data_IF_442777508381
#
_entry.id   IF_442777508381
#
_cell.length_a   1.000
_cell.length_b   1.000
_cell.length_c   1.000
_cell.angle_alpha   90.00
_cell.angle_beta   90.00
_cell.angle_gamma   90.00
#
_symmetry.space_group_name_H-M   'P 1'
#
loop_
_entity.id
_entity.type
_entity.pdbx_description
1 polymer ?
#
# COMPACT_ATOMS: atom_id res chain seq x y z
N UNK A 1 0.34 -15.51 3.51
CA UNK A 1 1.66 -16.49 3.28
C UNK A 1 2.59 -16.06 4.62
N UNK A 2 2.38 -16.77 5.82
CA UNK A 2 2.66 -16.36 6.91
C UNK A 2 4.96 -16.50 6.69
N UNK A 3 5.38 -15.51 6.76
CA UNK A 3 6.73 -15.84 6.82
C UNK A 3 7.88 -16.75 7.92
N UNK A 4 8.02 -17.54 7.46
CA UNK A 4 8.71 -18.20 8.56
C UNK A 4 10.30 -17.71 8.22
N UNK A 5 9.81 -17.22 9.59
CA UNK A 5 11.13 -16.15 10.25
C UNK A 5 12.15 -17.48 10.65
N UNK A 6 11.72 -18.27 10.93
CA UNK A 6 13.05 -19.66 11.22
C UNK A 6 13.82 -20.25 10.01
N UNK A 7 12.96 -20.60 8.54
CA UNK A 7 13.54 -20.41 7.97
C UNK A 7 15.22 -19.89 7.55
N UNK A 8 16.57 -20.58 7.03
CA UNK A 8 17.44 -20.27 6.89
C UNK A 8 17.53 -19.53 5.49
N UNK A 9 16.84 -19.83 4.85
CA UNK A 9 16.61 -19.26 3.61
C UNK A 9 16.08 -17.51 3.66
N UNK A 10 14.58 -17.35 4.00
CA UNK A 10 14.70 -16.48 4.49
C UNK A 10 15.65 -15.42 4.94
N UNK A 11 15.81 -15.63 6.18
CA UNK A 11 17.41 -15.11 6.83
C UNK A 11 18.16 -14.50 6.02
N UNK A 12 18.56 -15.60 4.85
CA UNK A 12 19.72 -15.43 4.00
C UNK A 12 19.37 -14.33 2.92
N UNK A 13 17.62 -14.40 2.57
CA UNK A 13 17.58 -13.28 1.62
C UNK A 13 17.38 -12.26 2.13
N UNK A 14 16.95 -12.08 3.54
CA UNK A 14 17.00 -10.83 4.42
C UNK A 14 18.07 -10.32 4.59
N UNK A 15 19.02 -10.56 4.67
CA UNK A 15 20.37 -10.25 4.57
C UNK A 15 21.17 -10.03 3.33
N UNK A 16 20.69 -10.39 2.00
CA UNK A 16 21.43 -10.18 1.15
C UNK A 16 20.18 -8.54 0.39
N UNK A 17 19.20 -8.68 0.55
CA UNK A 17 18.32 -7.35 0.68
C UNK A 17 18.88 -6.38 1.51
N UNK A 18 19.27 -6.39 2.69
CA UNK A 18 19.65 -5.24 3.39
C UNK A 18 21.00 -5.03 2.68
N UNK A 19 21.70 -5.92 2.38
CA UNK A 19 23.17 -5.25 1.84
C UNK A 19 23.10 -4.57 0.64
N UNK A 20 22.43 -5.42 -0.35
CA UNK A 20 22.24 -4.63 -1.71
C UNK A 20 21.31 -3.24 -1.01
N UNK A 21 20.11 -3.34 -0.54
CA UNK A 21 19.74 -1.51 -0.41
C UNK A 21 20.42 -0.79 0.34
N UNK A 22 21.03 -1.07 1.41
CA UNK A 22 22.27 -0.24 2.41
C UNK A 22 23.39 0.38 0.98
N UNK A 23 24.01 -0.46 0.19
CA UNK A 23 25.46 -0.33 -0.71
C UNK A 23 24.40 0.64 -1.50
N UNK A 24 23.35 0.03 -2.45
CA UNK A 24 22.41 1.01 -3.05
C UNK A 24 22.25 2.62 -2.12
N UNK A 25 21.83 2.80 -1.50
CA UNK A 25 22.18 3.74 -0.27
C UNK A 25 23.31 4.75 -0.29
N UNK A 26 24.05 3.83 0.02
CA UNK A 26 25.63 4.63 0.32
C UNK A 26 26.06 4.99 -1.46
N UNK A 27 25.46 3.90 -2.60
CA UNK A 27 26.12 4.55 -3.49
C UNK A 27 25.19 5.98 -4.05
N UNK A 28 24.13 6.32 -4.06
CA UNK A 28 23.26 7.02 -4.08
C UNK A 28 23.75 8.42 -3.45
N UNK A 29 24.18 8.13 -2.12
CA UNK A 29 24.42 9.38 -0.97
C UNK A 29 26.05 9.91 -1.47
N UNK A 30 26.65 8.88 -2.43
CA UNK A 30 28.20 9.26 -2.59
C UNK A 30 27.90 10.24 -4.31
N UNK A 31 27.19 10.04 -5.08
CA UNK A 31 26.61 10.26 -6.39
C UNK A 31 26.17 11.92 -5.84
N UNK A 32 25.35 12.13 -5.18
CA UNK A 32 24.80 13.28 -4.97
C UNK A 32 25.84 14.41 -4.41
N UNK A 33 26.96 13.53 -3.37
CA UNK A 33 28.45 14.85 -3.22
C UNK A 33 29.16 14.72 -4.14
N UNK A 34 29.21 13.99 -5.47
CA UNK A 34 30.29 14.55 -6.20
C UNK A 34 31.38 13.69 -6.16
N UNK A 35 30.96 12.45 -5.43
CA UNK A 35 32.24 11.04 -5.58
C UNK A 35 33.44 11.95 -4.78
N UNK A 36 33.65 13.09 -3.78
CA UNK A 36 34.37 12.70 -2.81
C UNK A 36 34.95 12.53 -1.72
N UNK A 37 33.91 11.80 -1.42
CA UNK A 37 34.14 10.80 -0.15
C UNK A 37 33.66 9.24 -0.41
N UNK A 38 34.38 8.76 -0.10
CA UNK A 38 33.53 6.70 -0.35
C UNK A 38 32.66 7.11 0.74
N UNK A 39 31.68 6.62 0.64
CA UNK A 39 30.59 6.45 2.32
C UNK A 39 31.31 4.76 2.78
N UNK A 40 31.90 4.96 3.41
CA UNK A 40 33.29 3.59 3.88
C UNK A 40 31.88 2.80 4.88
N UNK A 41 31.22 3.88 5.80
CA UNK A 41 30.33 3.27 6.76
C UNK A 41 28.73 2.48 6.06
N UNK A 42 28.61 2.98 5.03
CA UNK A 42 27.56 2.50 4.43
C UNK A 42 27.84 0.74 3.52
N UNK A 43 29.22 0.69 3.05
CA UNK A 43 29.77 -0.25 2.52
C UNK A 43 29.98 -1.60 3.63
N UNK A 44 30.89 -0.95 4.49
CA UNK A 44 31.25 -1.37 6.02
C UNK A 44 29.90 -2.30 6.75
N UNK A 45 28.47 -1.65 6.59
CA UNK A 45 27.76 -2.13 7.18
C UNK A 45 27.32 -3.33 6.14
N UNK A 46 26.65 -2.45 4.94
CA UNK A 46 26.49 -3.55 3.94
C UNK A 46 27.36 -5.25 3.87
N UNK A 47 28.75 -4.75 3.75
CA UNK A 47 29.29 -6.22 3.82
C UNK A 47 29.14 -6.94 4.94
N UNK A 48 28.84 -6.59 6.01
CA UNK A 48 28.60 -7.15 7.50
C UNK A 48 27.04 -7.66 7.20
N UNK A 49 26.01 -6.91 6.45
CA UNK A 49 24.71 -7.89 6.64
C UNK A 49 25.33 -9.16 5.39
N UNK A 50 25.73 -9.19 4.74
CA UNK A 50 26.02 -9.92 3.38
C UNK A 50 26.89 -10.77 4.31
N UNK A 51 27.80 -11.00 4.83
CA UNK A 51 28.70 -12.06 5.64
C UNK A 51 27.82 -12.78 6.35
N UNK A 52 27.02 -11.88 7.28
CA UNK A 52 25.86 -12.64 8.58
C UNK A 52 25.29 -13.38 7.55
N UNK A 53 24.48 -12.76 6.57
CA UNK A 53 23.81 -13.65 5.26
C UNK A 53 23.99 -14.73 4.73
N UNK A 54 25.10 -14.84 4.99
CA UNK A 54 25.94 -16.28 4.00
C UNK A 54 26.67 -17.04 5.18
N UNK A 55 27.59 -16.86 6.10
CA UNK A 55 27.82 -17.55 7.10
C UNK A 55 27.22 -17.77 7.86
N UNK A 56 26.06 -16.71 8.98
CA UNK A 56 25.33 -17.47 9.78
C UNK A 56 24.04 -16.59 9.62
N UNK A 57 23.24 -17.21 8.79
CA UNK A 57 21.78 -16.27 8.76
C UNK A 57 20.99 -16.61 10.39
N UNK A 58 21.62 -17.73 10.76
CA UNK A 58 20.43 -17.63 12.36
C UNK A 58 20.74 -16.64 13.38
N UNK A 59 21.70 -16.19 13.28
CA UNK A 59 22.05 -14.68 13.80
C UNK A 59 20.98 -13.34 13.44
N UNK A 60 20.70 -13.37 12.43
CA UNK A 60 20.19 -11.92 11.80
C UNK A 60 18.27 -12.23 12.00
N UNK A 61 18.20 -13.82 13.01
CA UNK A 61 16.51 -13.90 13.16
C UNK A 61 15.66 -13.23 13.84
N UNK A 62 16.62 -12.57 15.04
CA UNK A 62 15.77 -11.14 15.82
C UNK A 62 15.87 -10.30 14.97
N UNK A 63 16.35 -10.20 14.05
CA UNK A 63 16.55 -8.52 13.25
C UNK A 63 15.68 -9.01 12.13
N UNK A 64 15.18 -9.98 11.75
CA UNK A 64 14.16 -10.36 11.21
C UNK A 64 12.93 -9.95 11.31
N UNK A 65 13.07 -10.54 12.45
CA UNK A 65 11.13 -10.52 13.49
C UNK A 65 10.90 -9.12 13.55
N UNK A 66 11.98 -7.95 14.62
CA UNK A 66 11.36 -6.91 14.51
C UNK A 66 11.39 -5.59 13.38
N UNK A 67 12.19 -6.65 12.07
CA UNK A 67 11.94 -5.58 10.68
C UNK A 67 10.39 -6.09 10.37
N UNK A 68 9.71 -7.27 10.62
CA UNK A 68 8.62 -7.66 9.88
C UNK A 68 7.63 -6.84 10.73
N UNK A 69 8.02 -6.85 12.08
CA UNK A 69 6.71 -6.13 12.99
C UNK A 69 6.92 -4.83 12.38
N UNK A 70 8.09 -4.26 12.09
CA UNK A 70 8.12 -2.69 11.63
C UNK A 70 7.41 -2.65 10.46
N UNK A 71 7.41 -3.73 9.65
CA UNK A 71 6.99 -3.44 8.48
C UNK A 71 5.02 -3.80 8.44
N UNK A 72 5.11 -4.63 9.24
CA UNK A 72 3.34 -5.19 9.72
C UNK A 72 2.88 -3.73 10.51
N UNK A 73 3.26 -2.87 11.12
CA UNK A 73 3.46 -1.55 11.80
C UNK A 73 2.83 -0.43 10.47
N UNK A 74 4.78 -0.27 9.65
CA UNK A 74 4.09 0.56 8.48
C UNK A 74 2.84 0.38 7.57
N UNK A 75 2.91 -0.98 7.16
CA UNK A 75 1.72 -1.05 6.27
C UNK A 75 0.29 -1.03 6.98
N UNK A 76 -0.03 -0.59 8.16
CA UNK A 76 -1.60 -0.84 9.05
C UNK A 76 -1.18 1.19 8.51
N UNK A 77 -0.35 1.52 8.85
CA UNK A 77 0.09 3.10 8.40
C UNK A 77 -0.81 3.34 7.66
N UNK A 78 0.32 2.53 6.16
CA UNK A 78 0.17 3.71 5.27
C UNK A 78 -1.48 3.06 4.03
N UNK A 79 -1.97 1.95 4.71
CA UNK A 79 -2.69 1.77 4.24
C UNK A 79 -4.30 2.51 4.37
N UNK A 80 -3.89 2.92 6.33
CA UNK A 80 -5.22 3.91 6.38
C UNK A 80 -5.01 5.14 5.79
N UNK A 81 -3.43 5.99 5.83
CA UNK A 81 -3.76 7.04 4.81
C UNK A 81 -3.69 6.93 3.36
N UNK A 82 -3.46 5.70 2.95
CA UNK A 82 -4.02 5.42 1.63
C UNK A 82 -5.60 5.83 1.42
N UNK A 83 -6.05 5.30 1.88
CA UNK A 83 -7.60 4.99 1.99
C UNK A 83 -8.34 6.40 2.01
N UNK A 84 -7.41 6.92 3.73
CA UNK A 84 -7.91 8.36 3.93
C UNK A 84 -7.55 9.50 2.69
N UNK A 85 -7.02 9.50 2.36
CA UNK A 85 -6.42 10.29 1.18
C UNK A 85 -7.30 9.85 0.13
N UNK A 86 -7.44 8.83 -0.34
CA UNK A 86 -7.97 8.56 -1.82
C UNK A 86 -9.51 8.84 -1.34
N UNK A 87 -10.10 8.28 -0.31
CA UNK A 87 -11.50 8.89 -0.14
C UNK A 87 -11.96 10.71 -0.19
N UNK A 88 -10.91 11.29 0.51
CA UNK A 88 -10.95 12.77 0.55
C UNK A 88 -10.25 13.37 -0.87
N UNK A 89 -9.55 13.05 -1.64
CA UNK A 89 -9.60 13.60 -3.24
C UNK A 89 -10.21 12.47 -4.56
N UNK A 90 -10.82 11.47 -3.60
CA UNK A 90 -11.76 10.77 -5.18
C UNK A 90 -13.07 11.55 -4.94
N UNK A 91 -13.72 10.18 -3.77
CA UNK A 91 -15.22 10.59 -2.99
C UNK A 91 -15.30 12.27 -2.77
N UNK A 92 -14.74 12.56 -1.86
CA UNK A 92 -14.92 13.86 -1.21
C UNK A 92 -15.48 14.69 -2.57
N UNK A 93 -14.82 15.33 -3.41
CA UNK A 93 -14.64 15.94 -4.48
C UNK A 93 -15.71 15.94 -5.17
N UNK A 94 -15.72 14.60 -5.73
CA UNK A 94 -17.18 14.01 -6.91
C UNK A 94 -18.27 14.07 -6.01
N UNK A 95 -18.50 14.04 -4.63
CA UNK A 95 -19.54 14.48 -4.37
C UNK A 95 -19.78 15.86 -4.14
N UNK A 96 -18.66 16.70 -3.94
CA UNK A 96 -18.62 18.58 -4.18
C UNK A 96 -19.35 18.96 -5.22
N UNK A 97 -18.74 18.28 -6.58
CA UNK A 97 -18.94 18.20 -7.64
C UNK A 97 -20.42 18.54 -8.15
N UNK A 98 -20.93 16.98 -7.65
CA UNK A 98 -22.04 16.81 -8.01
C UNK A 98 -23.06 18.22 -7.03
N UNK A 99 -23.06 18.10 -6.11
CA UNK A 99 -23.70 19.32 -5.37
C UNK A 99 -23.66 20.58 -5.72
N UNK A 100 -22.60 20.95 -6.63
CA UNK A 100 -22.67 22.20 -7.68
C UNK A 100 -23.50 21.66 -8.50
N UNK A 101 -23.14 20.95 -9.32
CA UNK A 101 -24.14 20.62 -10.95
C UNK A 101 -25.20 20.42 -10.25
N UNK A 102 -26.31 20.54 -8.84
CA UNK A 102 -27.18 20.24 -8.84
C UNK A 102 -27.96 19.33 -8.86
N UNK A 103 -26.72 18.08 -8.76
CA UNK A 103 -27.70 16.43 -9.17
C UNK A 103 -27.47 16.04 -8.02
N UNK A 104 -28.74 15.19 -6.98
CA UNK A 104 -28.70 14.34 -5.90
C UNK A 104 -29.47 13.34 -6.67
N UNK A 105 -28.43 12.17 -7.39
CA UNK A 105 -29.09 10.83 -7.67
C UNK A 105 -29.80 9.85 -6.30
N UNK A 106 -29.60 10.44 -5.55
CA UNK A 106 -30.39 9.82 -4.49
C UNK A 106 -31.50 10.65 -3.73
N UNK A 107 -32.42 11.59 -4.23
CA UNK A 107 -33.26 12.43 -3.66
C UNK A 107 -33.43 12.55 -2.39
N UNK A 108 -31.63 13.00 -1.69
CA UNK A 108 -31.85 12.94 -0.18
C UNK A 108 -32.71 14.09 0.63
N UNK A 109 -33.01 15.26 0.33
CA UNK A 109 -33.63 16.30 0.45
C UNK A 109 -35.59 15.45 0.50
N UNK A 110 -35.91 15.88 1.81
CA UNK A 110 -37.09 15.49 2.55
C UNK A 110 -37.79 16.64 1.87
N UNK A 111 -38.98 16.09 1.04
CA UNK A 111 -40.38 16.34 0.17
C UNK A 111 -41.58 16.48 1.17
N UNK A 112 -41.79 17.34 1.92
CA UNK A 112 -42.62 17.03 2.61
C UNK A 112 -44.72 17.36 2.19
N UNK A 113 -44.10 17.62 1.05
CA UNK A 113 -45.50 17.58 0.36
C UNK A 113 -45.65 15.91 -0.99
N UNK A 114 -45.02 15.86 -0.97
CA UNK A 114 -44.27 14.01 -1.09
C UNK A 114 -45.24 13.22 -1.00
N UNK A 115 -46.40 12.33 -1.68
CA UNK A 115 -47.53 11.34 -1.24
C UNK A 115 -46.96 10.05 -0.84
N UNK A 116 -45.72 9.95 -1.71
CA UNK A 116 -44.98 8.66 -1.31
C UNK A 116 -43.31 8.86 -1.85
N UNK A 117 -42.04 8.31 -0.97
CA UNK A 117 -40.62 8.81 -2.22
C UNK A 117 -40.31 7.42 -3.10
N UNK A 118 -41.28 6.45 -2.98
CA UNK A 118 -41.11 4.87 -3.96
C UNK A 118 -40.87 5.61 -5.11
N UNK A 119 -40.14 5.50 -5.93
CA UNK A 119 -39.74 5.36 -7.22
C UNK A 119 -40.28 4.29 -8.25
N UNK A 120 -40.99 4.73 -9.75
CA UNK A 120 -41.47 3.58 -10.10
C UNK A 120 -40.25 2.29 -10.03
N UNK A 121 -40.50 1.45 -10.50
CA UNK A 121 -39.43 0.15 -10.91
C UNK A 121 -38.95 0.65 -12.26
N UNK A 122 -37.80 0.81 -12.96
CA UNK A 122 -37.14 0.60 -13.97
C UNK A 122 -38.33 -0.72 -14.88
N UNK A 123 -38.74 -0.34 -16.11
CA UNK A 123 -39.27 -1.37 -17.21
C UNK A 123 -38.19 -2.50 -17.33
N UNK A 124 -38.03 -3.78 -16.84
CA UNK A 124 -37.40 -4.39 -17.16
C UNK A 124 -37.66 -5.10 -18.31
N UNK A 125 -36.57 -5.49 -19.15
CA UNK A 125 -36.98 -6.25 -20.54
C UNK A 125 -37.53 -7.35 -19.94
N UNK A 126 -38.88 -8.08 -21.19
CA UNK A 126 -39.94 -9.18 -20.61
C UNK A 126 -38.90 -10.24 -21.44
N UNK A 127 -38.11 -10.05 -22.33
CA UNK A 127 -37.62 -11.25 -22.52
C UNK A 127 -36.20 -11.94 -22.06
N UNK A 128 -36.28 -13.38 -21.86
CA UNK A 128 -35.52 -13.78 -20.78
C UNK A 128 -33.77 -13.51 -21.07
N UNK A 129 -33.33 -13.46 -22.50
CA UNK A 129 -32.18 -13.18 -23.28
C UNK A 129 -31.57 -11.70 -22.23
N UNK A 130 -31.94 -10.75 -22.56
CA UNK A 130 -31.54 -9.74 -22.15
C UNK A 130 -31.57 -9.36 -20.58
N UNK A 131 -31.69 -10.32 -19.74
CA UNK A 131 -31.72 -10.40 -18.11
C UNK A 131 -30.36 -10.89 -17.90
N UNK A 132 -29.48 -11.54 -18.59
CA UNK A 132 -28.21 -12.05 -19.39
C UNK A 132 -27.29 -11.28 -19.56
N UNK A 133 -27.68 -10.01 -20.11
CA UNK A 133 -26.61 -8.75 -20.05
C UNK A 133 -26.67 -7.54 -19.81
N UNK A 134 -27.26 -7.55 -18.22
CA UNK A 134 -27.35 -6.69 -17.48
C UNK A 134 -26.04 -6.58 -16.70
N UNK A 135 -24.75 -7.45 -16.77
CA UNK A 135 -24.15 -6.87 -15.76
C UNK A 135 -22.22 -7.09 -16.53
#
# INVERSE_FOLDING_TARGET
>A
MKLDTSSRTEQRKFGIVMAAAIAILGLIRWAIHGFAFVPTYFFSVAAVFLALGLVAPPVLRPVLIVWMKFAEALNWLITRILLTLAFFILIVPVRAIMRIMGHDPLNRAWDPTAATYWEDAEDQPKEFERYLDQF
#
